data_IF_961997946283
#
_entry.id   IF_961997946283
#
_cell.length_a   1.000
_cell.length_b   1.000
_cell.length_c   1.000
_cell.angle_alpha   90.00
_cell.angle_beta   90.00
_cell.angle_gamma   90.00
#
_symmetry.space_group_name_H-M   'P 1'
#
loop_
_entity.id
_entity.type
_entity.pdbx_description
1 polymer ?
#
# COMPACT_ATOMS: atom_id res chain seq x y z
N UNK A 1 9.26 -16.84 -16.80
CA UNK A 1 9.53 -16.15 -15.96
C UNK A 1 10.01 -15.01 -16.36
N UNK A 2 10.66 -14.49 -17.51
CA UNK A 2 10.78 -13.41 -18.32
C UNK A 2 9.69 -12.40 -18.74
N UNK A 3 8.95 -12.87 -19.01
CA UNK A 3 8.13 -12.02 -19.44
C UNK A 3 7.11 -11.18 -18.22
N UNK A 4 6.60 -12.04 -16.87
CA UNK A 4 6.61 -11.68 -15.99
C UNK A 4 6.77 -10.23 -15.47
N UNK A 5 8.56 -10.10 -15.21
CA UNK A 5 9.32 -9.31 -15.10
C UNK A 5 8.98 -7.72 -15.81
N UNK A 6 9.16 -8.21 -16.96
CA UNK A 6 8.62 -7.33 -18.36
C UNK A 6 7.14 -6.65 -17.41
N UNK A 7 6.18 -7.64 -17.81
CA UNK A 7 4.92 -7.02 -17.28
C UNK A 7 4.78 -5.35 -16.04
N UNK A 8 5.27 -6.40 -15.08
CA UNK A 8 5.91 -5.64 -13.54
C UNK A 8 6.38 -4.41 -13.89
N UNK A 9 7.39 -4.45 -14.52
CA UNK A 9 8.15 -3.25 -14.57
C UNK A 9 7.38 -2.02 -15.67
N UNK A 10 6.27 -2.69 -16.58
CA UNK A 10 5.22 -1.61 -17.19
C UNK A 10 4.40 -1.27 -16.48
N UNK A 11 3.69 -2.21 -15.77
CA UNK A 11 2.83 -1.74 -14.93
C UNK A 11 2.86 -0.61 -13.44
N UNK A 12 4.26 -1.15 -13.43
CA UNK A 12 5.25 0.18 -12.46
C UNK A 12 5.28 1.54 -12.74
N UNK A 13 5.64 1.24 -14.32
CA UNK A 13 6.42 2.49 -14.74
C UNK A 13 4.97 3.48 -15.33
N UNK A 14 3.78 2.92 -15.76
CA UNK A 14 2.49 3.09 -16.09
C UNK A 14 2.08 3.40 -15.00
N UNK A 15 1.99 3.15 -14.24
CA UNK A 15 1.19 3.73 -12.66
C UNK A 15 2.09 4.77 -12.41
N UNK A 16 3.50 5.15 -12.20
CA UNK A 16 4.25 6.15 -12.04
C UNK A 16 4.32 7.46 -12.82
N UNK A 17 3.93 7.15 -14.28
CA UNK A 17 3.29 8.02 -15.13
C UNK A 17 1.91 8.55 -15.22
N UNK A 18 0.89 7.33 -14.48
CA UNK A 18 -0.27 8.14 -14.66
C UNK A 18 -0.94 8.98 -13.34
N UNK A 19 0.55 8.71 -12.00
CA UNK A 19 0.04 9.50 -10.91
C UNK A 19 0.49 10.78 -11.01
N UNK A 20 1.40 11.32 -12.01
CA UNK A 20 1.98 12.58 -12.35
C UNK A 20 0.85 13.51 -12.75
N UNK A 21 -0.23 12.70 -13.80
CA UNK A 21 -1.23 13.12 -14.37
C UNK A 21 -2.01 13.54 -13.57
N UNK A 22 -2.22 12.81 -12.50
CA UNK A 22 -3.86 12.77 -11.30
C UNK A 22 -3.26 13.78 -10.22
N UNK A 23 -2.13 13.98 -9.91
CA UNK A 23 -1.64 14.78 -8.55
C UNK A 23 -0.78 16.08 -9.64
N UNK A 24 -1.01 17.34 -9.80
CA UNK A 24 -0.33 18.26 -9.71
C UNK A 24 0.42 18.43 -9.62
N UNK A 25 1.21 19.69 -9.80
CA UNK A 25 2.60 20.22 -9.25
C UNK A 25 2.73 20.14 -7.74
N UNK A 26 1.82 19.80 -6.95
CA UNK A 26 1.59 19.77 -5.76
C UNK A 26 1.86 18.23 -5.15
N UNK A 27 2.14 17.17 -5.66
CA UNK A 27 1.86 16.11 -4.94
C UNK A 27 3.36 15.66 -4.30
N UNK A 28 3.31 15.32 -3.14
CA UNK A 28 4.50 15.12 -2.02
C UNK A 28 4.46 12.96 -2.65
N UNK A 29 5.61 12.97 -3.44
CA UNK A 29 6.22 11.40 -3.19
C UNK A 29 7.00 10.59 -1.81
N UNK A 30 6.81 10.07 -1.12
CA UNK A 30 7.51 10.11 -0.01
C UNK A 30 7.81 8.24 0.05
N UNK A 31 8.81 7.73 0.22
CA UNK A 31 8.91 6.21 -0.13
C UNK A 31 9.39 5.90 1.71
N UNK A 32 8.88 4.70 1.84
CA UNK A 32 8.54 3.74 3.29
C UNK A 32 9.13 2.48 3.42
N UNK A 33 10.16 2.30 4.31
CA UNK A 33 10.17 0.84 4.44
C UNK A 33 8.87 0.49 5.41
N UNK A 34 8.78 -0.70 5.32
CA UNK A 34 7.32 -1.17 6.35
C UNK A 34 7.68 -2.30 6.80
N UNK A 35 7.34 -2.96 7.96
CA UNK A 35 7.25 -4.06 8.73
C UNK A 35 6.10 -4.35 8.85
N UNK A 36 5.66 -6.07 8.45
CA UNK A 36 4.37 -6.52 8.45
C UNK A 36 4.30 -7.81 8.77
N UNK A 37 3.01 -8.20 9.38
CA UNK A 37 2.80 -9.97 9.14
C UNK A 37 3.00 -10.65 8.02
N UNK A 38 2.63 -10.07 6.98
CA UNK A 38 2.42 -10.75 6.11
C UNK A 38 3.92 -10.94 4.86
N UNK A 39 4.47 -9.71 4.52
CA UNK A 39 5.90 -9.28 3.94
C UNK A 39 7.15 -9.69 4.58
N UNK A 40 6.98 -9.85 6.08
CA UNK A 40 8.14 -9.82 6.80
C UNK A 40 8.83 -8.19 6.92
N UNK A 41 9.66 -7.86 5.54
CA UNK A 41 10.21 -6.33 5.35
C UNK A 41 9.24 -5.72 4.17
N UNK A 42 9.42 -4.79 3.36
CA UNK A 42 9.33 -4.32 2.21
C UNK A 42 9.14 -2.81 2.01
N UNK A 43 8.99 -2.26 0.81
CA UNK A 43 9.41 -0.88 0.59
C UNK A 43 7.70 -0.41 -0.09
N UNK A 44 7.07 0.42 0.46
CA UNK A 44 5.76 1.60 0.35
C UNK A 44 6.25 2.66 -0.36
N UNK A 45 5.68 2.94 -1.77
CA UNK A 45 5.77 4.25 -2.52
C UNK A 45 4.68 5.10 -2.05
N UNK A 46 4.42 6.05 -1.59
CA UNK A 46 3.55 7.10 -1.57
C UNK A 46 3.56 8.05 -2.54
N UNK A 47 2.24 8.57 -2.95
CA UNK A 47 1.84 9.71 -3.11
C UNK A 47 0.69 10.07 -3.32
N UNK A 48 0.54 11.62 -2.79
CA UNK A 48 -0.10 12.72 -1.88
C UNK A 48 -0.56 13.59 -2.50
N UNK A 49 -2.00 14.37 -2.23
CA UNK A 49 -1.77 15.58 -2.22
C UNK A 49 -1.74 16.36 -0.69
N UNK A 50 -2.00 15.85 -0.14
CA UNK A 50 -2.49 15.56 1.28
C UNK A 50 -1.55 14.30 2.56
N UNK A 51 -2.13 14.43 3.88
CA UNK A 51 -1.20 13.59 4.92
C UNK A 51 -2.57 12.61 5.27
N UNK A 52 -3.58 12.15 4.50
CA UNK A 52 -4.25 11.32 4.98
C UNK A 52 -4.74 10.37 3.73
N UNK A 53 -5.46 10.96 2.66
CA UNK A 53 -5.47 10.08 1.33
C UNK A 53 -4.17 9.93 0.38
N UNK A 54 -3.77 8.70 -0.20
CA UNK A 54 -2.95 8.31 -1.14
C UNK A 54 -2.61 7.40 -1.72
N UNK A 55 -1.93 7.12 -3.28
CA UNK A 55 -2.35 6.37 -4.03
C UNK A 55 -0.79 5.36 -3.19
N UNK A 56 -0.77 3.90 -3.41
CA UNK A 56 0.59 3.77 -2.76
C UNK A 56 0.83 2.23 -3.99
N UNK A 57 1.92 1.67 -3.55
CA UNK A 57 2.53 0.69 -4.33
C UNK A 57 3.48 0.37 -3.42
N UNK A 58 3.02 -0.99 -3.25
CA UNK A 58 4.42 -2.40 -1.77
C UNK A 58 5.19 -2.98 -2.87
N UNK A 59 6.35 -2.98 -2.22
CA UNK A 59 7.16 -4.18 -2.38
C UNK A 59 7.55 -4.77 -1.67
N UNK A 60 7.28 -6.59 -1.32
CA UNK A 60 7.76 -6.98 0.00
C UNK A 60 8.40 -7.95 -0.62
N UNK A 61 8.52 -9.42 0.59
CA UNK A 61 8.97 -10.71 0.09
C UNK A 61 8.23 -11.32 -0.41
N UNK A 62 6.87 -11.25 -0.22
CA UNK A 62 5.91 -12.10 -0.67
C UNK A 62 4.83 -12.03 -1.41
N UNK A 63 4.23 -10.81 -1.99
CA UNK A 63 3.83 -10.30 -2.62
C UNK A 63 4.20 -8.38 -3.21
N UNK A 64 3.33 -8.70 -4.14
CA UNK A 64 3.35 -6.52 -4.34
C UNK A 64 1.77 -6.37 -4.16
N UNK A 65 1.58 -5.24 -3.80
CA UNK A 65 0.57 -4.50 -3.92
C UNK A 65 0.61 -3.41 -4.23
N UNK A 66 -0.83 -2.59 -4.99
CA UNK A 66 -0.61 -1.19 -5.50
C UNK A 66 -2.69 -0.98 -5.08
N UNK A 67 -2.79 -0.01 -4.68
CA UNK A 67 -4.03 0.82 -4.17
C UNK A 67 -4.37 2.42 -3.56
N UNK A 68 -5.45 2.48 -3.45
CA UNK A 68 -5.35 3.89 -3.08
C UNK A 68 -5.76 3.76 -1.41
N UNK A 69 -5.61 4.16 -0.51
CA UNK A 69 -5.85 4.36 0.86
C UNK A 69 -6.44 5.54 0.71
N UNK A 70 -7.98 5.89 1.48
CA UNK A 70 -8.64 6.85 1.41
C UNK A 70 -9.02 7.15 3.04
N UNK A 71 -8.63 8.14 2.96
CA UNK A 71 -9.01 8.48 4.91
C UNK A 71 -9.05 10.24 4.58
N UNK A 72 -9.72 10.44 5.82
CA UNK A 72 -9.56 12.03 6.14
C UNK A 72 -9.21 12.37 7.14
N UNK A 73 -9.20 13.80 7.73
CA UNK A 73 -8.89 15.07 9.06
C UNK A 73 -9.64 13.96 10.23
N UNK A 74 -11.08 14.14 9.73
CA UNK A 74 -12.36 13.36 10.72
C UNK A 74 -12.12 12.14 10.99
N UNK A 75 -11.91 11.18 10.06
CA UNK A 75 -11.44 9.77 10.12
C UNK A 75 -10.57 9.32 11.17
N UNK A 76 -9.39 10.31 12.14
CA UNK A 76 -8.54 9.68 12.79
C UNK A 76 -7.68 8.95 12.48
N UNK A 77 -7.24 8.84 11.62
CA UNK A 77 -6.35 7.46 11.04
C UNK A 77 -7.05 6.58 10.54
N UNK A 78 -8.45 6.19 10.82
CA UNK A 78 -9.43 5.53 10.19
C UNK A 78 -8.91 5.45 8.33
N UNK A 79 -9.39 4.50 7.94
CA UNK A 79 -8.96 4.58 6.22
C UNK A 79 -9.64 2.99 5.67
N UNK A 80 -9.61 3.28 4.63
CA UNK A 80 -10.53 2.21 3.68
C UNK A 80 -9.25 2.58 2.39
N UNK A 81 -9.39 1.03 1.77
CA UNK A 81 -8.08 0.80 1.04
C UNK A 81 -8.32 -0.42 0.08
N UNK A 82 -8.91 -0.22 -1.33
CA UNK A 82 -8.84 -1.05 -2.44
C UNK A 82 -8.21 -1.01 -3.36
N UNK A 83 -7.62 -2.23 -3.77
CA UNK A 83 -6.68 -2.42 -4.31
C UNK A 83 -6.10 -3.60 -5.04
N UNK A 84 -5.15 -3.47 -5.49
CA UNK A 84 -4.55 -4.87 -6.42
C UNK A 84 -3.54 -5.77 -5.26
N UNK A 85 -3.29 -7.21 -5.75
CA UNK A 85 -2.51 -7.46 -4.59
C UNK A 85 -1.72 -8.88 -5.66
N UNK A 86 -1.12 -8.70 -5.72
CA UNK A 86 -0.16 -9.59 -6.99
C UNK A 86 1.08 -10.55 -5.55
N UNK A 87 0.25 -11.92 -5.27
CA UNK A 87 1.36 -12.60 -4.56
C UNK A 87 2.81 -13.64 -5.89
N UNK A 88 3.82 -13.53 -5.42
CA UNK A 88 4.54 -13.75 -6.85
C UNK A 88 4.36 -15.08 -6.75
N UNK A 89 3.86 -16.00 -6.38
CA UNK A 89 3.10 -17.60 -7.01
C UNK A 89 1.80 -17.53 -7.10
N UNK A 90 1.40 -16.58 -6.97
CA UNK A 90 -0.18 -16.47 -7.50
C UNK A 90 -0.77 -15.60 -8.67
N UNK A 91 -2.06 -15.62 -9.14
CA UNK A 91 -2.08 -14.87 -10.00
C UNK A 91 -2.96 -13.45 -9.65
N UNK A 92 -2.54 -12.33 -10.63
CA UNK A 92 -2.94 -11.11 -10.17
C UNK A 92 -4.37 -11.31 -9.31
N UNK A 93 -4.49 -10.54 -8.14
CA UNK A 93 -6.16 -10.37 -7.93
C UNK A 93 -6.16 -9.28 -7.15
N UNK A 94 -7.73 -8.86 -6.35
CA UNK A 94 -8.16 -8.15 -5.84
C UNK A 94 -7.84 -8.23 -3.93
N UNK A 95 -7.71 -6.76 -3.41
CA UNK A 95 -8.10 -6.57 -1.72
C UNK A 95 -8.49 -5.11 -1.83
N UNK A 96 -9.62 -5.92 -0.30
CA UNK A 96 -10.15 -4.65 0.13
C UNK A 96 -10.31 -4.30 1.58
N UNK A 97 -9.50 -3.76 2.19
CA UNK A 97 -9.12 -3.88 3.49
C UNK A 97 -9.90 -2.30 4.50
N UNK A 98 -9.79 -2.76 5.38
CA UNK A 98 -10.24 -1.46 7.03
C UNK A 98 -9.16 -0.95 7.53
N UNK A 99 -8.69 -0.43 8.00
CA UNK A 99 -7.40 -0.07 8.90
C UNK A 99 -7.15 1.11 9.74
N UNK A 100 -6.41 1.32 10.70
CA UNK A 100 -5.98 2.16 11.60
C UNK A 100 -4.40 2.86 11.90
N UNK A 101 -4.36 4.11 11.27
CA UNK A 101 -2.98 4.35 11.39
C UNK A 101 -3.17 5.10 12.71
N UNK A 102 -1.95 5.03 13.40
CA UNK A 102 -1.41 5.65 14.64
C UNK A 102 -0.14 5.90 14.92
N UNK A 103 -0.13 6.62 16.11
CA UNK A 103 1.50 7.51 16.62
C UNK A 103 1.18 6.86 18.26
N UNK A 104 3.05 6.41 18.17
CA UNK A 104 3.06 5.95 19.66
C UNK A 104 3.55 7.25 20.40
N UNK A 105 3.17 8.12 21.46
CA UNK A 105 3.58 9.12 22.06
C UNK A 105 5.12 8.75 22.65
N UNK A 106 6.22 9.27 22.26
CA UNK A 106 7.50 9.65 22.08
C UNK A 106 8.24 8.34 21.58
N UNK A 107 7.59 8.07 20.12
CA UNK A 107 7.91 7.41 18.83
C UNK A 107 7.94 8.31 17.83
N UNK A 108 9.19 8.90 17.58
CA UNK A 108 8.65 10.03 16.82
C UNK A 108 9.27 9.56 15.11
N UNK A 109 8.23 9.55 14.23
CA UNK A 109 9.13 9.73 12.80
C UNK A 109 8.97 8.00 12.59
N UNK A 110 7.48 7.03 13.53
CA UNK A 110 7.01 6.14 12.78
C UNK A 110 5.83 6.36 13.14
N UNK A 111 5.43 5.70 11.68
CA UNK A 111 3.80 5.01 11.85
C UNK A 111 3.55 3.73 12.35
N UNK A 112 2.32 3.22 12.89
CA UNK A 112 1.70 2.14 12.99
C UNK A 112 0.45 1.98 12.67
N UNK A 113 0.09 0.99 12.07
CA UNK A 113 -0.87 0.40 11.18
C UNK A 113 -1.38 -0.95 11.72
N UNK A 114 -3.03 -0.79 11.63
CA UNK A 114 -3.41 -2.49 12.41
C UNK A 114 -4.67 -2.12 11.09
N UNK A 115 -4.23 -3.19 10.36
CA UNK A 115 -5.47 -3.84 9.28
C UNK A 115 -5.93 -4.68 9.24
N UNK A 116 -7.57 -4.67 8.53
CA UNK A 116 -8.08 -5.67 8.83
C UNK A 116 -9.19 -6.03 7.14
N UNK A 117 -9.19 -7.20 6.68
CA UNK A 117 -9.98 -7.13 5.51
C UNK A 117 -9.70 -8.52 4.42
N UNK A 118 -10.47 -8.38 3.28
CA UNK A 118 -10.12 -9.68 2.63
C UNK A 118 -9.04 -9.82 1.30
N UNK A 119 -8.75 -10.19 1.05
CA UNK A 119 -7.79 -10.70 -0.35
C UNK A 119 -8.21 -11.92 -1.09
N UNK A 120 -7.54 -12.01 -2.33
CA UNK A 120 -7.91 -13.02 -3.08
C UNK A 120 -9.35 -13.19 -3.80
N UNK A 121 -10.36 -11.77 -3.70
CA UNK A 121 -11.55 -11.31 -4.06
C UNK A 121 -12.07 -11.95 -5.40
N UNK A 122 -11.07 -11.98 -6.25
CA UNK A 122 -11.13 -12.75 -7.54
C UNK A 122 -11.21 -14.15 -7.21
N UNK A 123 -10.71 -15.03 -6.56
CA UNK A 123 -10.91 -16.37 -6.65
C UNK A 123 -11.45 -17.15 -5.55
N UNK A 124 -10.54 -17.28 -4.71
CA UNK A 124 -11.13 -17.78 -2.81
C UNK A 124 -10.94 -16.97 -2.35
N UNK A 125 -11.96 -15.66 -1.71
CA UNK A 125 -11.72 -14.76 -0.94
C UNK A 125 -11.21 -15.38 0.37
N UNK A 126 -10.03 -14.77 1.19
CA UNK A 126 -9.58 -15.07 2.93
C UNK A 126 -9.55 -13.74 3.46
N UNK A 127 -9.84 -13.78 4.68
CA UNK A 127 -9.92 -12.86 5.49
C UNK A 127 -8.22 -12.33 6.08
N UNK A 128 -7.83 -11.50 6.46
CA UNK A 128 -6.84 -11.51 6.87
C UNK A 128 -6.55 -10.01 8.09
N UNK A 129 -6.10 -9.87 9.16
CA UNK A 129 -5.37 -9.47 9.78
C UNK A 129 -3.64 -9.13 9.44
N UNK A 130 -3.50 -7.73 9.89
CA UNK A 130 -1.93 -7.22 10.16
C UNK A 130 -1.56 -6.15 10.56
N UNK A 131 -0.79 -6.28 11.31
CA UNK A 131 0.00 -5.45 11.50
C UNK A 131 1.37 -4.76 11.08
N UNK A 132 1.46 -3.48 10.86
CA UNK A 132 2.90 -2.76 10.03
C UNK A 132 2.84 -2.11 10.63
N UNK A 133 4.61 -1.57 10.60
CA UNK A 133 5.29 -0.31 11.29
C UNK A 133 5.72 0.30 10.12
N UNK A 134 5.57 1.41 9.85
CA UNK A 134 6.90 2.52 8.94
C UNK A 134 7.15 3.33 9.26
N UNK A 135 8.42 3.39 8.46
CA UNK A 135 9.65 3.74 8.65
C UNK A 135 9.79 5.20 7.46
N UNK A 136 9.73 6.52 7.34
CA UNK A 136 10.11 6.97 6.24
C UNK A 136 11.40 7.10 5.98
N UNK A 137 11.65 7.20 4.72
CA UNK A 137 13.46 7.79 4.44
C UNK A 137 13.22 9.00 3.72
#
# INVERSE_FOLDING_TARGET
>A
MKQRGLLFTLLVIMFLAFSSRTFGNTALSKVFVFLNVENFVGIELRMSNDSYSYIFADLGVNYVSFGVRLSSKQTQGLYISPGFYLPYKSNLNLFLSVGYDFRISGINYVTFSLEAGGKDLLDKPKSFINFAIYLPF
#
